data_IF_256803057057
#
_entry.id   IF_256803057057
#
_cell.length_a   1.000
_cell.length_b   1.000
_cell.length_c   1.000
_cell.angle_alpha   90.00
_cell.angle_beta   90.00
_cell.angle_gamma   90.00
#
_symmetry.space_group_name_H-M   'P 1'
#
loop_
_entity.id
_entity.type
_entity.pdbx_description
1 polymer ?
#
# COMPACT_ATOMS: atom_id res chain seq x y z
N UNK A 1 -7.47 1.68 6.26
CA UNK A 1 -6.14 0.32 6.25
C UNK A 1 -6.07 -0.74 6.96
N UNK A 2 -5.61 -1.78 6.42
CA UNK A 2 -5.48 -3.06 7.34
C UNK A 2 -4.22 -3.52 6.93
N UNK A 3 -3.80 -4.56 7.27
CA UNK A 3 -2.43 -5.06 7.31
C UNK A 3 -3.00 -5.73 5.82
N UNK A 4 -2.49 -6.25 4.31
CA UNK A 4 -2.38 -6.57 3.31
C UNK A 4 -3.63 -5.70 2.13
N UNK A 5 -3.75 -4.23 2.93
CA UNK A 5 -4.16 -2.83 1.52
C UNK A 5 -2.82 -2.72 0.90
N UNK A 6 -3.19 -2.17 -0.35
CA UNK A 6 -1.64 -1.79 -0.79
C UNK A 6 -2.07 -0.27 -0.66
N UNK A 7 -0.86 0.25 -0.59
CA UNK A 7 -0.61 2.31 0.13
C UNK A 7 0.13 2.80 -1.24
N UNK A 8 -0.11 3.79 -1.23
CA UNK A 8 0.99 4.64 -1.65
C UNK A 8 1.51 5.71 -0.81
N UNK A 9 2.77 5.64 -0.66
CA UNK A 9 4.02 7.26 0.12
C UNK A 9 3.49 8.16 -0.98
N UNK A 10 3.38 9.30 0.42
CA UNK A 10 2.50 10.54 -0.18
C UNK A 10 3.80 11.38 -0.22
N UNK A 11 4.63 11.36 0.47
CA UNK A 11 6.20 12.56 0.79
C UNK A 11 6.85 12.21 0.36
N UNK A 12 7.68 12.86 0.23
CA UNK A 12 9.18 12.62 -0.41
C UNK A 12 9.98 12.38 0.62
N UNK A 13 10.60 11.36 1.13
CA UNK A 13 11.94 11.25 2.35
C UNK A 13 13.17 10.55 1.41
N UNK A 14 13.65 11.64 0.99
CA UNK A 14 15.14 11.00 0.67
C UNK A 14 15.99 10.43 1.41
N UNK A 15 16.00 10.72 3.04
CA UNK A 15 16.74 10.13 4.12
C UNK A 15 16.55 8.71 4.19
N UNK A 16 15.60 7.99 3.29
CA UNK A 16 15.36 6.46 3.77
C UNK A 16 14.83 6.09 1.83
N UNK A 17 15.45 7.37 1.12
CA UNK A 17 15.50 6.58 0.09
C UNK A 17 13.69 6.57 -0.52
N UNK A 18 12.99 6.72 0.02
CA UNK A 18 11.51 6.65 -0.47
C UNK A 18 11.07 8.03 -1.20
N UNK A 19 10.18 7.83 -2.53
CA UNK A 19 9.92 8.92 -2.78
C UNK A 19 8.61 8.99 -2.97
N UNK A 20 7.83 10.16 -2.78
CA UNK A 20 6.32 10.59 -3.10
C UNK A 20 5.89 9.94 -4.13
N UNK A 21 4.69 8.97 -4.01
CA UNK A 21 4.11 8.49 -4.93
C UNK A 21 4.65 6.87 -4.95
N UNK A 22 5.81 5.95 -4.00
CA UNK A 22 6.03 5.01 -3.88
C UNK A 22 5.35 3.97 -3.52
N UNK A 23 5.09 3.03 -4.29
CA UNK A 23 3.79 2.31 -3.94
C UNK A 23 4.41 1.11 -3.03
N UNK A 24 3.34 0.43 -2.41
CA UNK A 24 3.95 -0.47 -1.51
C UNK A 24 2.53 -1.36 -0.99
N UNK A 25 2.75 -2.35 0.03
CA UNK A 25 1.20 -3.07 0.99
C UNK A 25 1.75 -2.81 2.14
N UNK A 26 0.54 -2.48 3.22
CA UNK A 26 0.84 -2.34 4.53
C UNK A 26 1.26 -3.74 4.97
N UNK A 27 2.18 -4.31 5.75
CA UNK A 27 2.58 -5.39 6.45
C UNK A 27 1.91 -5.48 7.80
N UNK A 28 2.27 -4.05 8.67
CA UNK A 28 1.78 -4.34 10.05
C UNK A 28 1.43 -3.28 10.74
N UNK A 29 0.64 -2.97 11.48
CA UNK A 29 0.43 -1.74 12.35
C UNK A 29 1.13 -1.84 13.54
N UNK A 30 1.93 -0.66 13.85
CA UNK A 30 2.61 -1.40 15.27
C UNK A 30 1.85 -0.85 16.27
N UNK A 31 1.67 0.64 16.09
CA UNK A 31 0.80 1.80 17.14
C UNK A 31 -0.40 2.30 16.73
N UNK A 32 -1.07 3.15 16.85
CA UNK A 32 -1.83 3.77 16.30
C UNK A 32 -1.49 4.59 15.40
N UNK A 33 -0.32 5.40 15.44
CA UNK A 33 0.42 6.09 13.84
C UNK A 33 1.40 4.95 13.80
N UNK A 34 2.12 4.46 13.70
CA UNK A 34 3.24 3.97 13.49
C UNK A 34 2.62 2.34 12.84
N UNK A 35 3.44 2.41 11.32
CA UNK A 35 2.93 1.37 10.27
C UNK A 35 4.36 0.86 9.38
N UNK A 36 4.06 -0.39 9.01
CA UNK A 36 4.98 -1.19 8.69
C UNK A 36 4.40 -1.29 7.69
N UNK A 37 5.22 -1.22 6.04
CA UNK A 37 4.71 -1.82 4.87
C UNK A 37 6.41 -1.48 3.85
N UNK A 38 5.56 -2.71 2.95
CA UNK A 38 6.38 -3.24 1.99
C UNK A 38 6.51 -3.09 0.78
N UNK A 39 7.26 -1.91 0.15
CA UNK A 39 7.55 -1.50 -1.13
C UNK A 39 7.67 -2.28 -2.49
N UNK A 40 7.08 -2.20 -3.66
CA UNK A 40 7.63 -3.25 -4.71
C UNK A 40 8.44 -3.68 -5.04
N UNK A 41 9.63 -3.29 -4.18
CA UNK A 41 11.15 -3.65 -4.86
C UNK A 41 11.67 -4.96 -3.51
N UNK A 42 9.76 -4.88 -2.74
CA UNK A 42 10.75 -5.85 -1.38
C UNK A 42 11.32 -5.27 -0.49
N UNK A 43 10.99 -4.23 -0.19
CA UNK A 43 12.20 -3.46 1.00
C UNK A 43 11.12 -2.67 2.03
N UNK A 44 11.09 -3.27 2.49
CA UNK A 44 10.17 -2.94 4.26
C UNK A 44 11.18 -1.86 5.18
N UNK A 45 9.77 -0.58 5.45
CA UNK A 45 10.03 0.24 5.92
C UNK A 45 8.23 0.80 6.98
N UNK A 46 9.41 1.42 8.23
CA UNK A 46 8.63 1.54 9.14
C UNK A 46 7.68 3.45 9.11
N UNK A 47 6.74 3.87 9.04
CA UNK A 47 6.54 5.50 8.55
C UNK A 47 5.25 5.78 9.56
N UNK A 48 4.97 6.32 9.73
CA UNK A 48 3.41 7.02 10.08
C UNK A 48 2.26 6.61 9.27
N UNK A 49 1.20 6.72 9.96
CA UNK A 49 0.03 6.10 8.78
C UNK A 49 -0.68 7.42 8.15
N UNK A 50 -0.31 8.78 8.73
CA UNK A 50 -0.72 9.59 7.93
C UNK A 50 0.38 10.04 6.20
N UNK A 51 1.34 9.40 6.12
CA UNK A 51 2.46 9.57 5.48
C UNK A 51 1.65 8.54 4.16
N UNK A 52 0.67 7.65 4.52
CA UNK A 52 0.19 6.43 3.55
C UNK A 52 -1.08 6.89 3.26
N UNK A 53 -1.46 6.99 1.54
CA UNK A 53 -2.84 7.01 1.43
C UNK A 53 -2.98 5.42 0.81
N UNK A 54 -3.93 5.03 1.28
CA UNK A 54 -4.75 3.34 0.53
C UNK A 54 -4.75 3.97 -0.52
N UNK A 55 -4.11 2.67 -1.84
CA UNK A 55 -4.83 2.85 -2.81
C UNK A 55 -6.04 1.84 -2.96
N UNK A 56 -7.31 2.37 -3.28
CA UNK A 56 -8.21 2.37 -3.09
C UNK A 56 -8.30 1.07 -4.14
N UNK A 57 -8.29 -0.11 -3.66
CA UNK A 57 -8.40 -1.43 -4.47
C UNK A 57 -9.91 -0.90 -6.02
N UNK A 58 -9.57 -1.42 -6.86
CA UNK A 58 -9.90 -0.65 -8.11
C UNK A 58 -11.20 -1.77 -7.69
N UNK A 59 -13.05 -1.18 -7.60
CA UNK A 59 -13.76 -2.03 -7.11
C UNK A 59 -13.74 -3.00 -8.57
N UNK A 60 -13.74 -4.67 -7.82
CA UNK A 60 -13.74 -5.63 -8.69
C UNK A 60 -14.92 -5.60 -9.32
N UNK A 61 -14.39 -6.70 -10.85
CA UNK A 61 -14.34 -7.60 -10.77
C UNK A 61 -12.59 -7.63 -11.88
N UNK A 62 -11.64 -8.62 -11.32
CA UNK A 62 -10.70 -9.46 -12.19
C UNK A 62 -11.27 -9.59 -13.89
N UNK A 63 -10.48 -8.73 -14.89
CA UNK A 63 -10.85 -9.51 -16.14
C UNK A 63 -10.87 -10.69 -16.37
N UNK A 64 -11.33 -11.61 -16.20
CA UNK A 64 -11.18 -12.92 -15.80
C UNK A 64 -12.10 -13.79 -15.08
N UNK A 65 -13.50 -13.72 -16.16
CA UNK A 65 -15.06 -14.78 -16.15
C UNK A 65 -15.68 -14.50 -16.86
N UNK A 66 -15.18 -15.18 -18.02
CA UNK A 66 -15.92 -15.84 -19.15
C UNK A 66 -16.64 -17.12 -18.30
N UNK A 67 -18.11 -16.87 -17.70
CA UNK A 67 -18.79 -17.81 -18.40
C UNK A 67 -20.72 -17.67 -18.08
N UNK A 68 -21.18 -17.61 -19.21
CA UNK A 68 -22.65 -18.63 -19.42
C UNK A 68 -23.63 -17.14 -19.07
N UNK A 69 -23.87 -16.63 -19.83
CA UNK A 69 -25.54 -16.25 -19.84
C UNK A 69 -26.15 -17.59 -19.53
N UNK A 70 -27.08 -17.97 -19.23
CA UNK A 70 -28.59 -17.79 -19.83
C UNK A 70 -29.79 -16.67 -19.56
#
# INVERSE_FOLDING_TARGET
>A
MRAGDPVVFIYDEPELGLAGGTHGTLTAIRTSDDVDFETDDGREFTTDLDMLNPLSAPPWPPAGSERERP
#
